data_IF_610470036922
#
_entry.id   IF_610470036922
#
_cell.length_a   1.000
_cell.length_b   1.000
_cell.length_c   1.000
_cell.angle_alpha   90.00
_cell.angle_beta   90.00
_cell.angle_gamma   90.00
#
_symmetry.space_group_name_H-M   'P 1'
#
loop_
_entity.id
_entity.type
_entity.pdbx_description
1 polymer ?
#
# COMPACT_ATOMS: atom_id res chain seq x y z
N UNK A 1 27.66 60.70 -14.31
CA UNK A 1 26.85 59.51 -13.74
C UNK A 1 25.67 59.32 -14.18
N UNK A 2 25.25 57.64 -14.94
CA UNK A 2 24.16 56.86 -15.54
C UNK A 2 24.14 55.96 -14.82
N UNK A 3 23.09 55.32 -13.40
CA UNK A 3 23.05 54.58 -13.35
C UNK A 3 22.09 53.58 -14.21
N UNK A 4 22.84 52.30 -14.45
CA UNK A 4 22.43 51.07 -15.38
C UNK A 4 21.16 50.44 -14.43
N UNK A 5 19.90 50.51 -14.43
CA UNK A 5 18.93 49.49 -13.70
C UNK A 5 19.09 48.42 -14.47
N UNK A 6 19.80 47.20 -13.57
CA UNK A 6 19.37 45.99 -14.38
C UNK A 6 18.11 45.63 -13.71
N UNK A 7 17.45 45.58 -14.71
CA UNK A 7 15.93 44.80 -14.44
C UNK A 7 16.21 43.21 -13.94
N UNK A 8 15.95 42.94 -12.35
CA UNK A 8 15.85 41.79 -12.37
C UNK A 8 14.95 40.64 -12.83
N UNK A 9 15.65 39.67 -13.52
CA UNK A 9 14.72 38.83 -13.58
C UNK A 9 14.00 38.61 -13.18
N UNK A 10 12.27 38.24 -13.22
CA UNK A 10 11.20 37.81 -12.58
C UNK A 10 11.79 36.74 -11.76
N UNK A 11 11.55 35.91 -10.77
CA UNK A 11 11.59 34.78 -10.41
C UNK A 11 10.81 33.53 -11.29
N UNK A 12 12.06 33.11 -11.63
CA UNK A 12 11.14 31.42 -12.50
C UNK A 12 10.21 31.10 -11.66
N UNK A 13 8.72 31.14 -12.06
CA UNK A 13 7.68 30.27 -11.30
C UNK A 13 7.84 29.09 -11.55
N UNK A 14 8.27 28.62 -10.72
CA UNK A 14 8.46 27.23 -11.22
C UNK A 14 6.99 26.34 -10.87
N UNK A 15 6.81 25.97 -12.17
CA UNK A 15 5.66 25.63 -12.61
C UNK A 15 5.47 24.07 -12.14
N UNK A 16 4.23 24.27 -10.91
CA UNK A 16 4.21 22.94 -10.38
C UNK A 16 3.69 21.84 -11.79
N UNK A 17 4.91 21.37 -12.19
CA UNK A 17 4.37 19.97 -12.98
C UNK A 17 3.80 19.04 -11.74
N UNK A 18 2.10 19.01 -12.56
CA UNK A 18 1.12 18.08 -11.74
C UNK A 18 1.97 17.05 -11.92
N UNK A 19 2.11 15.90 -11.38
CA UNK A 19 2.79 14.81 -11.37
C UNK A 19 1.47 14.08 -11.55
N UNK A 20 0.48 13.93 -10.70
CA UNK A 20 -0.70 13.60 -11.02
C UNK A 20 -1.33 12.46 -12.42
N UNK A 21 -1.75 14.22 -13.78
CA UNK A 21 -1.92 13.66 -14.98
C UNK A 21 -0.95 12.97 -15.37
N UNK A 22 0.32 13.14 -14.96
CA UNK A 22 1.72 12.34 -15.86
C UNK A 22 1.16 10.59 -16.13
N UNK A 23 1.09 10.75 -14.46
CA UNK A 23 1.20 9.41 -13.69
C UNK A 23 -0.63 8.78 -14.45
N UNK A 24 -1.06 9.65 -14.70
CA UNK A 24 -2.29 9.21 -15.39
C UNK A 24 -2.30 8.50 -16.71
N UNK A 25 -1.62 9.33 -17.54
CA UNK A 25 -0.98 9.27 -18.90
C UNK A 25 -0.36 7.98 -19.03
N UNK A 26 0.80 7.71 -17.78
CA UNK A 26 1.69 6.54 -18.11
C UNK A 26 1.03 5.61 -18.20
N UNK A 27 -0.87 5.15 -17.41
CA UNK A 27 -1.37 3.80 -17.46
C UNK A 27 -1.94 3.39 -18.67
N UNK A 28 -1.99 4.56 -19.62
CA UNK A 28 -2.41 3.85 -20.74
C UNK A 28 -1.21 3.79 -21.55
N UNK A 29 0.33 3.85 -21.45
CA UNK A 29 1.25 3.58 -22.28
C UNK A 29 1.78 2.57 -21.57
N UNK A 30 1.93 1.34 -21.62
CA UNK A 30 2.39 0.24 -21.51
C UNK A 30 3.81 0.04 -21.54
N UNK A 31 4.63 0.80 -22.82
CA UNK A 31 5.49 0.34 -22.90
C UNK A 31 6.87 1.62 -22.11
N UNK A 32 6.10 2.01 -21.59
CA UNK A 32 6.91 3.28 -20.43
C UNK A 32 6.93 2.38 -18.99
N UNK A 33 6.27 1.62 -18.84
CA UNK A 33 6.49 0.62 -17.52
C UNK A 33 7.55 -0.03 -17.09
N UNK A 34 8.04 0.21 -15.83
CA UNK A 34 9.13 -0.67 -15.86
C UNK A 34 8.66 -1.83 -14.74
N UNK A 35 8.30 -2.67 -15.74
CA UNK A 35 7.81 -4.20 -15.31
C UNK A 35 9.05 -4.75 -14.77
N UNK A 36 10.30 -4.95 -14.71
CA UNK A 36 11.24 -5.72 -14.32
C UNK A 36 11.24 -5.62 -13.07
N UNK A 37 11.55 -4.07 -12.56
CA UNK A 37 12.03 -3.21 -11.49
C UNK A 37 10.74 -3.40 -10.49
N UNK A 38 9.63 -3.01 -11.18
CA UNK A 38 8.10 -3.62 -10.20
C UNK A 38 8.25 -5.19 -9.87
N UNK A 39 8.19 -5.94 -10.38
CA UNK A 39 8.47 -7.70 -9.73
C UNK A 39 9.59 -7.76 -9.22
N UNK A 40 10.76 -6.87 -9.53
CA UNK A 40 11.64 -7.13 -8.16
C UNK A 40 11.34 -6.07 -6.75
N UNK A 41 10.56 -5.00 -7.07
CA UNK A 41 10.07 -4.67 -6.14
C UNK A 41 9.01 -5.52 -5.31
N UNK A 42 8.03 -6.61 -6.09
CA UNK A 42 7.01 -6.97 -5.37
C UNK A 42 7.61 -8.13 -4.50
N UNK A 43 8.53 -9.09 -5.41
CA UNK A 43 9.77 -9.72 -4.29
C UNK A 43 10.16 -9.40 -2.96
N UNK A 44 11.16 -8.33 -3.19
CA UNK A 44 11.66 -7.77 -2.16
C UNK A 44 10.54 -7.26 -0.75
N UNK A 45 9.52 -6.64 -1.39
CA UNK A 45 8.39 -6.85 -0.58
C UNK A 45 7.62 -7.88 0.85
N UNK A 46 7.82 -8.86 0.44
CA UNK A 46 7.54 -10.25 0.60
C UNK A 46 8.45 -11.08 1.41
N UNK A 47 10.06 -10.45 1.04
CA UNK A 47 10.89 -11.30 1.67
C UNK A 47 12.01 -10.45 2.34
N UNK A 48 12.20 -9.12 1.86
CA UNK A 48 13.23 -8.35 2.30
C UNK A 48 12.96 -6.71 2.14
N UNK A 49 11.89 -5.98 3.16
CA UNK A 49 11.67 -4.89 2.51
C UNK A 49 12.37 -4.04 2.32
N UNK A 50 13.06 -3.66 3.51
CA UNK A 50 14.09 -2.79 4.17
C UNK A 50 14.73 -2.70 2.62
N UNK A 51 15.40 -3.29 1.76
CA UNK A 51 15.85 -3.25 0.17
C UNK A 51 14.89 -2.28 -0.36
N UNK A 52 13.73 -2.81 -0.65
CA UNK A 52 12.74 -1.66 -1.14
C UNK A 52 13.08 -0.39 -0.77
N UNK A 53 12.65 0.53 0.33
CA UNK A 53 13.07 1.27 1.01
C UNK A 53 14.49 2.04 1.01
N UNK A 54 15.41 1.25 1.11
CA UNK A 54 16.44 1.90 0.37
C UNK A 54 16.57 2.41 -0.76
N UNK A 55 16.07 1.76 -1.70
CA UNK A 55 15.80 2.09 -3.25
C UNK A 55 15.27 3.50 -3.23
N UNK A 56 13.79 3.70 -2.32
CA UNK A 56 13.11 5.28 -2.32
C UNK A 56 14.15 5.85 -1.67
N UNK A 57 15.45 6.09 -0.70
CA UNK A 57 16.18 6.70 -0.24
C UNK A 57 17.33 7.37 -1.65
N UNK A 58 17.30 5.81 -2.17
CA UNK A 58 17.99 6.51 -3.47
C UNK A 58 17.64 7.23 -4.83
N UNK A 59 16.29 7.20 -4.95
CA UNK A 59 15.54 7.46 -5.57
C UNK A 59 15.36 8.95 -5.42
N UNK A 60 15.03 9.48 -3.72
CA UNK A 60 15.26 10.66 -3.33
C UNK A 60 16.51 11.40 -3.30
N UNK A 61 17.51 11.08 -3.61
CA UNK A 61 18.65 11.58 -4.20
C UNK A 61 18.73 12.14 -5.32
N UNK A 62 18.35 11.23 -5.93
CA UNK A 62 18.25 11.49 -7.73
C UNK A 62 17.54 11.87 -8.69
N UNK A 63 16.07 12.00 -7.83
CA UNK A 63 15.06 12.71 -8.62
C UNK A 63 14.72 13.79 -7.65
N UNK A 64 14.94 13.94 -6.72
CA UNK A 64 14.43 15.00 -5.67
C UNK A 64 12.64 14.57 -5.19
N UNK A 65 12.54 14.01 -5.21
CA UNK A 65 11.08 13.03 -4.79
C UNK A 65 11.09 11.82 -4.19
N UNK A 66 9.90 11.73 -3.69
CA UNK A 66 9.61 10.16 -2.93
C UNK A 66 8.72 9.35 -3.48
N UNK A 67 7.62 9.89 -4.12
CA UNK A 67 6.59 9.07 -4.93
C UNK A 67 7.36 8.28 -6.05
N UNK A 68 6.71 7.38 -6.53
CA UNK A 68 7.17 6.99 -7.49
C UNK A 68 6.43 7.63 -9.02
N UNK A 69 7.07 7.37 -10.11
CA UNK A 69 6.58 8.08 -11.24
C UNK A 69 5.71 7.09 -12.51
N UNK A 70 6.23 5.81 -12.05
CA UNK A 70 5.63 4.70 -12.47
C UNK A 70 4.19 4.02 -12.32
N UNK A 71 3.21 3.80 -12.83
CA UNK A 71 2.38 3.04 -12.87
C UNK A 71 2.35 1.52 -12.38
N UNK A 72 3.43 1.23 -12.81
CA UNK A 72 2.92 -0.21 -13.32
C UNK A 72 3.26 -1.23 -11.64
N UNK A 73 3.39 -0.80 -10.33
CA UNK A 73 2.96 -1.64 -9.37
C UNK A 73 1.49 -1.93 -9.08
N UNK A 74 0.67 -0.60 -9.62
CA UNK A 74 -0.70 -0.57 -9.40
C UNK A 74 -1.59 -1.25 -10.47
N UNK A 75 -1.10 -1.25 -11.60
CA UNK A 75 -1.46 -1.97 -12.66
C UNK A 75 -1.16 -3.32 -12.63
N UNK A 76 -0.05 -4.10 -12.26
CA UNK A 76 -0.13 -5.11 -11.75
C UNK A 76 -0.21 -5.87 -10.91
N UNK A 77 -0.17 -4.99 -9.89
CA UNK A 77 -1.25 -5.53 -8.62
C UNK A 77 -2.74 -5.88 -8.75
N UNK A 78 -3.18 -4.91 -9.77
CA UNK A 78 -4.90 -4.84 -9.89
C UNK A 78 -5.06 -5.97 -10.63
N UNK A 79 -4.05 -6.45 -12.08
CA UNK A 79 -4.06 -7.54 -13.02
C UNK A 79 -4.02 -8.54 -11.75
N UNK A 80 -3.42 -9.04 -10.56
CA UNK A 80 -2.67 -10.40 -10.26
C UNK A 80 -4.20 -10.52 -9.11
N UNK A 81 -4.50 -9.39 -8.79
CA UNK A 81 -5.95 -9.52 -7.89
C UNK A 81 -6.91 -9.86 -8.61
N UNK A 82 -6.91 -9.31 -9.53
CA UNK A 82 -8.13 -9.38 -10.58
C UNK A 82 -8.17 -11.00 -10.98
N UNK A 83 -6.78 -11.68 -11.56
CA UNK A 83 -6.77 -13.14 -11.81
C UNK A 83 -7.23 -14.00 -10.13
N UNK A 84 -6.47 -13.52 -9.23
CA UNK A 84 -6.99 -14.37 -7.83
C UNK A 84 -8.49 -13.97 -7.48
N UNK A 85 -9.00 -13.24 -7.42
CA UNK A 85 -10.37 -12.94 -7.39
C UNK A 85 -11.29 -13.78 -7.86
N UNK A 86 -11.19 -13.92 -9.83
CA UNK A 86 -12.19 -14.81 -10.54
C UNK A 86 -11.40 -16.25 -10.81
N UNK A 87 -9.95 -16.63 -9.73
CA UNK A 87 -9.88 -17.73 -9.53
C UNK A 87 -10.88 -18.27 -7.92
N UNK A 88 -11.15 -17.51 -7.26
CA UNK A 88 -11.88 -17.71 -5.85
C UNK A 88 -13.26 -17.95 -6.44
N UNK A 89 -14.03 -16.54 -7.55
CA UNK A 89 -15.08 -16.86 -8.16
C UNK A 89 -15.05 -18.48 -9.23
N UNK A 90 -14.52 -18.55 -9.66
CA UNK A 90 -14.18 -19.89 -10.35
C UNK A 90 -14.32 -21.49 -9.63
N UNK A 91 -13.67 -21.12 -8.23
CA UNK A 91 -13.65 -22.30 -7.07
C UNK A 91 -15.23 -22.51 -6.52
N UNK A 92 -15.88 -20.98 -5.86
CA UNK A 92 -16.57 -20.85 -4.98
C UNK A 92 -18.05 -20.42 -5.50
N UNK A 93 -17.84 -19.52 -6.33
CA UNK A 93 -19.39 -19.20 -7.01
C UNK A 93 -20.26 -19.55 -8.08
N UNK A 94 -21.65 -19.75 -7.93
CA UNK A 94 -22.33 -20.54 -8.40
C UNK A 94 -22.92 -19.24 -9.90
N UNK A 95 -23.14 -18.11 -9.64
CA UNK A 95 -23.28 -17.19 -10.76
C UNK A 95 -22.57 -16.38 -12.02
N UNK A 96 -22.60 -16.02 -12.60
CA UNK A 96 -21.55 -15.46 -13.88
C UNK A 96 -21.75 -14.02 -13.21
N UNK A 97 -22.47 -13.55 -13.22
CA UNK A 97 -22.90 -11.87 -12.70
C UNK A 97 -22.17 -11.69 -11.25
N UNK A 98 -22.49 -12.51 -10.83
CA UNK A 98 -22.19 -11.74 -9.25
C UNK A 98 -20.67 -12.55 -9.51
N UNK A 99 -20.11 -13.22 -9.92
CA UNK A 99 -18.70 -13.39 -10.06
C UNK A 99 -17.90 -12.32 -11.01
N UNK A 100 -18.48 -11.48 -12.15
CA UNK A 100 -18.08 -10.44 -12.71
C UNK A 100 -18.21 -9.04 -11.29
N UNK A 101 -19.11 -9.46 -10.76
CA UNK A 101 -19.49 -8.18 -9.91
C UNK A 101 -18.20 -7.97 -8.29
N UNK A 102 -18.06 -9.52 -8.05
CA UNK A 102 -17.17 -9.82 -7.20
C UNK A 102 -15.37 -9.31 -7.45
N UNK A 103 -15.24 -9.75 -8.98
CA UNK A 103 -13.72 -9.34 -9.35
C UNK A 103 -13.78 -7.90 -9.41
N UNK A 104 -14.51 -7.43 -10.03
CA UNK A 104 -14.74 -5.64 -10.22
C UNK A 104 -14.60 -4.85 -8.57
N UNK A 105 -15.61 -5.38 -8.01
CA UNK A 105 -15.50 -4.68 -6.53
C UNK A 105 -13.96 -5.05 -5.90
N UNK A 106 -13.57 -6.13 -5.92
CA UNK A 106 -12.36 -6.49 -5.25
C UNK A 106 -11.08 -5.43 -5.35
N UNK A 107 -11.25 -5.71 -7.07
CA UNK A 107 -10.12 -4.29 -7.65
C UNK A 107 -10.54 -2.71 -7.28
N UNK A 108 -11.71 -2.60 -7.65
CA UNK A 108 -12.10 -0.39 -7.84
C UNK A 108 -12.52 -0.76 -5.93
N UNK A 109 -13.08 -1.51 -5.38
CA UNK A 109 -13.24 -1.12 -4.20
C UNK A 109 -12.75 -1.30 -3.11
N UNK A 110 -11.98 -2.82 -3.42
CA UNK A 110 -11.03 -3.34 -2.00
C UNK A 110 -9.98 -2.87 -2.05
N UNK A 111 -9.02 -2.58 -3.45
CA UNK A 111 -7.85 -2.36 -3.33
C UNK A 111 -7.59 -0.61 -4.00
N UNK A 112 -8.30 -0.09 -4.87
CA UNK A 112 -8.41 1.07 -4.93
C UNK A 112 -8.97 2.45 -3.90
N UNK A 113 -10.11 1.86 -3.97
CA UNK A 113 -10.69 2.99 -3.68
C UNK A 113 -10.99 2.76 -1.86
N UNK A 114 -10.52 1.74 -1.37
CA UNK A 114 -9.91 1.95 0.31
C UNK A 114 -8.30 1.95 0.30
N UNK A 115 -7.73 1.93 -0.33
CA UNK A 115 -6.22 2.58 -0.90
C UNK A 115 -6.12 3.78 -0.96
N UNK A 116 -7.36 4.55 -1.50
CA UNK A 116 -7.29 6.24 -1.49
C UNK A 116 -7.47 6.65 -0.66
N UNK A 117 -8.51 5.87 0.36
CA UNK A 117 -9.57 6.41 1.56
C UNK A 117 -7.91 6.62 2.74
N UNK A 118 -7.25 5.21 2.73
CA UNK A 118 -5.68 5.21 3.70
C UNK A 118 -5.06 5.75 3.30
N UNK A 119 -4.22 6.02 1.98
CA UNK A 119 -3.54 7.45 1.83
C UNK A 119 -3.92 8.59 2.01
N UNK A 120 -5.08 9.15 1.65
CA UNK A 120 -5.79 10.27 2.27
C UNK A 120 -5.35 10.12 3.70
N UNK A 121 -5.99 9.69 4.73
CA UNK A 121 -5.88 9.37 5.97
C UNK A 121 -4.09 9.74 6.28
N UNK A 122 -3.65 9.00 6.09
CA UNK A 122 -1.85 8.99 6.30
C UNK A 122 -1.16 9.63 6.25
N UNK A 123 -1.87 10.66 4.48
CA UNK A 123 -0.95 11.92 4.42
C UNK A 123 -1.49 12.75 5.34
N UNK A 124 -2.72 13.15 5.48
CA UNK A 124 -3.54 13.74 6.60
C UNK A 124 -2.65 14.02 7.68
N UNK A 125 -2.83 12.56 8.19
CA UNK A 125 -2.48 12.44 9.63
C UNK A 125 -0.31 12.70 10.15
N UNK A 126 0.06 12.45 8.88
CA UNK A 126 1.81 12.71 8.84
C UNK A 126 2.19 13.70 8.81
N UNK A 127 1.08 14.68 7.88
CA UNK A 127 1.72 15.68 7.42
C UNK A 127 0.87 17.07 8.54
N UNK A 128 -0.05 16.33 9.31
CA UNK A 128 -0.48 17.22 10.44
C UNK A 128 0.10 16.99 11.84
N UNK A 129 0.69 16.04 12.07
CA UNK A 129 0.57 15.29 13.39
C UNK A 129 2.43 14.60 13.64
N UNK A 130 2.51 14.19 12.33
CA UNK A 130 4.05 13.33 12.42
C UNK A 130 4.74 14.40 12.00
N UNK A 131 5.10 15.46 11.38
CA UNK A 131 6.17 16.30 11.23
C UNK A 131 6.95 16.74 12.32
N UNK A 132 8.63 16.74 11.63
CA UNK A 132 9.74 17.40 13.29
C UNK A 132 9.03 18.96 13.23
N UNK A 133 8.99 19.37 14.28
CA UNK A 133 8.56 20.66 14.81
C UNK A 133 10.02 21.61 14.67
N UNK A 134 11.33 20.69 14.67
CA UNK A 134 12.66 21.36 14.31
C UNK A 134 13.01 22.41 13.08
N UNK A 135 12.01 22.07 12.11
CA UNK A 135 11.84 22.88 10.42
C UNK A 135 11.85 24.45 10.70
N UNK A 136 11.18 25.02 11.89
CA UNK A 136 11.79 26.15 12.28
C UNK A 136 12.69 27.28 12.35
N UNK A 137 13.77 26.14 12.77
CA UNK A 137 15.43 26.68 13.25
C UNK A 137 16.21 26.84 12.32
N UNK A 138 16.14 25.93 11.52
CA UNK A 138 17.53 25.17 10.78
C UNK A 138 16.90 26.05 8.80
N UNK A 139 17.85 26.45 8.67
CA UNK A 139 17.68 26.95 6.74
C UNK A 139 17.26 25.70 6.03
N UNK A 140 16.78 24.69 6.21
CA UNK A 140 16.42 23.15 5.42
C UNK A 140 14.86 23.84 5.04
N UNK A 141 15.00 23.09 3.67
CA UNK A 141 13.00 23.35 2.44
C UNK A 141 12.45 22.49 3.55
N UNK A 142 11.47 23.11 3.57
CA UNK A 142 10.48 22.20 4.36
C UNK A 142 9.87 21.26 3.66
N UNK A 143 9.99 19.82 4.14
CA UNK A 143 9.66 18.63 3.41
C UNK A 143 7.89 18.70 3.75
N UNK A 144 7.56 17.68 3.02
CA UNK A 144 5.82 17.15 3.35
C UNK A 144 5.88 15.79 2.38
N UNK A 145 5.16 14.92 3.08
CA UNK A 145 4.64 13.58 2.72
C UNK A 145 3.98 13.92 1.37
N UNK A 146 4.16 13.75 0.24
CA UNK A 146 3.79 13.62 -1.39
C UNK A 146 2.31 12.53 -0.84
N UNK A 147 1.13 12.85 -1.73
CA UNK A 147 0.07 11.84 -1.64
C UNK A 147 0.33 10.55 -2.53
N UNK A 148 0.88 11.05 -3.28
CA UNK A 148 1.28 10.31 -4.25
C UNK A 148 2.15 8.78 -3.57
N UNK A 149 3.05 9.44 -2.58
CA UNK A 149 3.60 8.46 -1.83
C UNK A 149 3.44 7.73 -0.81
N UNK A 150 2.52 8.20 0.23
CA UNK A 150 1.30 7.63 0.78
C UNK A 150 0.28 6.63 0.01
N UNK A 151 -0.03 6.55 -1.14
CA UNK A 151 -0.75 5.63 -1.62
C UNK A 151 0.09 4.71 -1.81
N UNK A 152 1.44 5.09 -2.38
CA UNK A 152 2.45 4.01 -2.97
C UNK A 152 2.90 2.97 -1.58
N UNK A 153 3.28 3.68 -0.33
CA UNK A 153 2.96 3.01 0.83
C UNK A 153 1.94 2.32 0.76
N UNK A 154 1.15 2.48 0.65
CA UNK A 154 -0.32 1.61 0.48
C UNK A 154 -0.08 0.12 0.00
N UNK A 155 0.16 0.58 -1.37
CA UNK A 155 0.44 -0.38 -2.48
C UNK A 155 1.46 -1.37 -2.14
N UNK A 156 2.33 -0.56 -1.37
CA UNK A 156 3.67 -1.54 -1.31
C UNK A 156 2.77 -2.70 -0.15
N UNK A 157 2.71 -2.46 0.88
CA UNK A 157 2.21 -3.36 1.93
C UNK A 157 0.78 -3.60 1.74
N UNK A 158 -0.03 -3.27 0.78
CA UNK A 158 -1.49 -4.17 0.33
C UNK A 158 -0.51 -5.59 -0.64
N UNK A 159 0.26 -5.26 -1.24
CA UNK A 159 1.06 -6.67 -2.12
C UNK A 159 0.99 -7.90 -1.28
N UNK A 160 1.94 -7.91 -0.14
CA UNK A 160 2.26 -9.09 0.61
C UNK A 160 0.61 -9.61 1.45
N UNK A 161 -0.10 -8.87 1.48
CA UNK A 161 -1.03 -8.96 2.24
C UNK A 161 -2.16 -9.46 1.18
N UNK A 162 -1.84 -9.20 -0.14
CA UNK A 162 -2.44 -9.82 -0.95
C UNK A 162 -2.15 -11.21 -1.52
N UNK A 163 -0.75 -11.70 -1.55
CA UNK A 163 -0.11 -12.71 -1.23
C UNK A 163 -0.37 -13.73 -0.71
N UNK A 164 -0.35 -13.10 0.93
CA UNK A 164 -1.05 -14.08 2.16
C UNK A 164 -2.71 -14.45 2.09
N UNK A 165 -3.22 -13.62 1.71
CA UNK A 165 -4.79 -13.78 1.89
C UNK A 165 -5.36 -13.75 0.48
N UNK A 166 -4.98 -13.51 -0.45
CA UNK A 166 -5.82 -14.01 -1.64
C UNK A 166 -5.20 -15.37 -2.44
N UNK A 167 -3.90 -15.34 -2.34
CA UNK A 167 -3.06 -16.29 -2.70
C UNK A 167 -2.97 -17.39 -1.61
N UNK A 168 -2.16 -17.23 -0.98
CA UNK A 168 -1.74 -18.55 -0.15
C UNK A 168 -3.06 -19.15 0.65
N UNK A 169 -4.03 -18.04 0.98
CA UNK A 169 -5.34 -18.50 1.62
C UNK A 169 -6.26 -19.35 0.92
N UNK A 170 -6.29 -19.23 -0.49
CA UNK A 170 -6.87 -19.70 -1.78
C UNK A 170 -6.52 -21.61 -1.54
N UNK A 171 -5.23 -21.32 -1.81
CA UNK A 171 -4.37 -22.90 -1.50
C UNK A 171 -4.91 -23.57 -0.15
N UNK A 172 -4.61 -23.12 0.57
CA UNK A 172 -4.96 -23.40 1.96
C UNK A 172 -6.50 -23.73 2.50
N UNK A 173 -7.52 -22.96 2.05
CA UNK A 173 -8.66 -22.66 1.98
C UNK A 173 -9.66 -23.94 2.28
N UNK A 174 -9.21 -25.16 1.36
CA UNK A 174 -9.90 -26.85 1.88
C UNK A 174 -9.37 -27.26 3.78
N UNK A 175 -8.23 -26.76 3.88
CA UNK A 175 -7.73 -26.74 5.09
C UNK A 175 -8.82 -25.56 5.90
N UNK A 176 -8.91 -24.46 5.60
CA UNK A 176 -9.16 -23.76 6.46
C UNK A 176 -10.60 -23.66 6.93
N UNK A 177 -11.31 -24.14 5.75
CA UNK A 177 -12.89 -24.13 5.68
C UNK A 177 -13.01 -25.26 6.44
N UNK A 178 -12.49 -26.11 6.89
CA UNK A 178 -12.99 -27.16 7.93
C UNK A 178 -13.94 -27.04 9.05
N UNK A 179 -14.09 -27.85 9.78
CA UNK A 179 -14.43 -27.93 11.44
C UNK A 179 -13.47 -28.49 12.57
N UNK A 180 -13.83 -27.57 13.23
CA UNK A 180 -12.60 -27.83 14.36
C UNK A 180 -11.55 -26.71 14.69
N UNK A 181 -10.75 -26.68 15.99
CA UNK A 181 -9.78 -26.01 16.53
C UNK A 181 -8.84 -25.29 15.41
N UNK A 182 -7.81 -26.53 15.12
CA UNK A 182 -6.98 -26.64 13.92
C UNK A 182 -6.84 -25.20 12.72
N UNK A 183 -8.28 -25.54 11.92
CA UNK A 183 -8.88 -24.68 11.24
C UNK A 183 -8.88 -23.17 12.02
N UNK A 184 -9.37 -23.27 12.54
CA UNK A 184 -9.75 -21.83 13.51
C UNK A 184 -8.25 -21.12 13.50
N UNK A 185 -7.59 -22.03 14.32
CA UNK A 185 -6.51 -21.66 14.47
C UNK A 185 -5.20 -21.17 13.06
N UNK A 186 -5.36 -22.09 12.66
CA UNK A 186 -4.41 -21.56 11.06
C UNK A 186 -5.14 -20.18 10.54
N UNK A 187 -6.40 -20.24 10.43
CA UNK A 187 -6.97 -18.80 9.40
C UNK A 187 -6.65 -17.55 10.64
N UNK A 188 -6.60 -17.83 11.92
CA UNK A 188 -6.48 -16.28 12.93
C UNK A 188 -4.67 -16.21 12.24
N UNK A 189 -4.47 -17.44 12.56
CA UNK A 189 -2.83 -16.99 12.55
C UNK A 189 -2.35 -16.50 10.90
N UNK A 190 -2.86 -16.95 10.34
CA UNK A 190 -2.36 -16.15 8.77
C UNK A 190 -2.98 -15.10 8.52
N UNK A 191 -4.50 -14.62 9.08
CA UNK A 191 -4.90 -13.03 8.94
C UNK A 191 -4.11 -12.16 10.00
N UNK A 192 -3.49 -12.56 11.42
CA UNK A 192 -2.98 -11.91 12.61
C UNK A 192 -1.08 -11.91 11.62
N UNK A 193 -0.78 -12.36 11.12
CA UNK A 193 0.97 -11.95 10.19
C UNK A 193 0.44 -11.70 9.08
N UNK A 194 -0.55 -11.38 8.21
CA UNK A 194 -1.07 -10.86 7.23
C UNK A 194 -1.01 -9.90 7.58
N UNK A 195 -2.01 -8.99 8.24
CA UNK A 195 -2.41 -7.34 8.84
C UNK A 195 -1.42 -7.26 9.09
N UNK A 196 -0.72 -7.35 10.33
CA UNK A 196 1.16 -7.28 11.11
C UNK A 196 1.79 -6.45 10.20
N UNK A 197 1.77 -7.41 9.04
CA UNK A 197 2.76 -7.40 8.13
C UNK A 197 2.30 -6.14 7.06
N UNK A 198 1.36 -5.99 7.04
CA UNK A 198 0.48 -4.54 6.19
C UNK A 198 1.00 -3.79 7.26
N UNK A 199 0.66 -3.47 8.41
CA UNK A 199 1.10 -2.16 9.18
C UNK A 199 2.67 -2.41 9.18
N UNK A 200 3.48 -3.32 9.64
CA UNK A 200 5.01 -2.81 9.32
C UNK A 200 5.66 -2.43 8.20
N UNK A 201 4.93 -2.67 7.31
CA UNK A 201 5.27 -1.96 6.05
C UNK A 201 4.74 -0.94 5.78
N UNK A 202 3.89 -0.60 6.26
CA UNK A 202 3.58 1.14 6.45
C UNK A 202 4.08 1.80 7.11
N UNK A 203 5.09 1.24 8.46
CA UNK A 203 5.90 1.79 9.33
C UNK A 203 6.99 2.00 8.62
N UNK A 204 7.73 0.57 7.91
CA UNK A 204 8.86 0.95 7.20
C UNK A 204 8.71 2.06 6.07
N UNK A 205 8.02 2.23 5.11
CA UNK A 205 7.66 2.93 4.35
C UNK A 205 7.51 4.69 5.08
N UNK A 206 7.06 4.90 5.94
CA UNK A 206 6.97 6.15 6.68
C UNK A 206 8.34 6.45 7.28
N UNK A 207 9.16 5.53 8.11
CA UNK A 207 10.27 5.69 8.85
C UNK A 207 11.13 6.17 8.06
N UNK A 208 11.07 5.72 6.91
CA UNK A 208 12.07 6.44 5.46
C UNK A 208 12.59 7.80 5.43
N UNK A 209 10.84 8.54 5.56
CA UNK A 209 11.67 10.17 5.49
C UNK A 209 11.99 10.54 7.00
N UNK A 210 13.09 11.12 6.37
CA UNK A 210 13.90 11.99 8.08
C UNK A 210 13.30 12.94 8.33
N UNK A 211 12.00 13.72 7.84
CA UNK A 211 11.13 14.80 8.53
C UNK A 211 10.18 14.01 9.40
N UNK A 212 10.39 13.02 9.50
CA UNK A 212 8.81 12.88 10.00
C UNK A 212 9.52 11.82 11.82
N UNK A 213 8.76 12.39 12.78
CA UNK A 213 8.95 11.63 13.82
C UNK A 213 7.21 10.94 14.37
N UNK A 214 7.96 9.67 15.47
CA UNK A 214 7.24 9.49 16.25
C UNK A 214 6.68 8.31 14.71
N UNK A 215 7.26 7.76 14.35
CA UNK A 215 6.58 7.07 13.13
C UNK A 215 6.07 5.78 13.66
N UNK A 216 6.37 5.46 14.40
CA UNK A 216 6.04 3.94 15.55
C UNK A 216 4.59 4.22 15.84
N UNK A 217 3.48 5.00 15.81
CA UNK A 217 2.50 5.11 15.56
C UNK A 217 1.91 4.19 14.37
N UNK A 218 2.56 3.57 13.12
CA UNK A 218 2.09 3.01 12.41
C UNK A 218 2.38 1.68 12.99
N UNK A 219 2.61 1.29 14.08
CA UNK A 219 3.16 -0.35 14.84
C UNK A 219 1.71 -0.17 15.62
N UNK A 220 1.57 0.65 15.94
CA UNK A 220 -0.11 0.52 17.44
C UNK A 220 -0.77 -0.55 16.40
N UNK A 221 -1.50 -0.54 15.51
CA UNK A 221 -2.61 -1.87 15.46
C UNK A 221 -1.81 -3.12 15.58
N UNK A 222 -0.70 -3.04 15.61
CA UNK A 222 0.24 -4.60 15.60
C UNK A 222 -0.40 -4.71 16.48
N UNK A 223 0.17 -4.04 17.94
CA UNK A 223 -0.38 -4.45 19.13
C UNK A 223 -1.68 -4.57 19.51
N UNK A 224 -2.59 -4.18 19.17
CA UNK A 224 -4.61 -4.50 18.90
C UNK A 224 -4.36 -5.94 18.41
N UNK A 225 -3.77 -6.24 17.19
CA UNK A 225 -3.89 -7.42 16.47
C UNK A 225 -3.57 -8.45 16.63
N UNK A 226 -2.58 -8.43 17.83
CA UNK A 226 -1.55 -9.26 18.46
C UNK A 226 -2.44 -9.92 20.06
N UNK A 227 -3.30 -8.78 20.78
CA UNK A 227 -4.05 -8.96 21.65
C UNK A 227 -5.27 -9.52 21.18
N UNK A 228 -5.74 -8.79 20.21
CA UNK A 228 -7.34 -9.56 19.70
C UNK A 228 -7.12 -10.59 19.26
N UNK A 229 -6.28 -11.75 18.86
CA UNK A 229 -6.09 -12.93 17.98
C UNK A 229 -6.22 -13.82 18.80
N UNK A 230 -6.00 -14.29 20.02
CA UNK A 230 -6.00 -15.52 21.19
C UNK A 230 -7.46 -15.38 21.37
N UNK A 231 -8.33 -13.71 21.98
CA UNK A 231 -10.14 -13.89 21.56
C UNK A 231 -10.38 -14.32 20.71
N UNK A 232 -10.43 -13.84 19.47
CA UNK A 232 -10.82 -14.67 18.04
C UNK A 232 -10.85 -16.22 18.37
N UNK A 233 -9.84 -16.65 18.45
CA UNK A 233 -9.44 -18.29 18.52
C UNK A 233 -10.00 -18.62 19.50
N UNK A 234 -10.11 -18.46 20.47
CA UNK A 234 -10.78 -19.01 21.60
C UNK A 234 -12.55 -18.72 21.47
N UNK A 235 -13.10 -18.01 21.01
CA UNK A 235 -14.22 -17.67 20.57
C UNK A 235 -14.64 -18.72 19.71
N UNK A 236 -13.72 -18.82 18.79
CA UNK A 236 -13.49 -20.45 17.64
C UNK A 236 -14.23 -19.40 16.73
N UNK A 237 -14.29 -17.90 16.36
CA UNK A 237 -14.02 -17.38 15.22
C UNK A 237 -12.91 -17.48 14.04
N UNK A 238 -13.87 -18.13 12.78
CA UNK A 238 -12.67 -18.08 11.56
C UNK A 238 -12.79 -17.24 10.45
N UNK A 239 -11.66 -16.06 10.31
CA UNK A 239 -11.91 -15.26 9.02
C UNK A 239 -11.95 -15.89 7.94
N UNK A 240 -11.56 -16.93 8.06
CA UNK A 240 -11.59 -17.26 5.96
C UNK A 240 -12.83 -17.57 6.29
N UNK A 241 -13.84 -18.15 6.88
CA UNK A 241 -15.21 -18.92 7.09
C UNK A 241 -15.84 -17.73 6.89
N UNK A 242 -15.81 -16.51 7.47
CA UNK A 242 -16.63 -15.49 7.38
C UNK A 242 -16.23 -14.62 6.24
N UNK A 243 -14.99 -14.28 5.91
CA UNK A 243 -15.13 -13.79 4.13
C UNK A 243 -15.23 -14.50 3.19
N UNK A 244 -15.11 -15.74 3.41
CA UNK A 244 -15.37 -16.52 1.83
C UNK A 244 -17.62 -16.80 2.63
N UNK A 245 -17.93 -16.38 3.12
CA UNK A 245 -19.21 -16.63 3.66
C UNK A 245 -20.14 -15.10 3.43
N UNK A 246 -19.19 -13.55 3.60
CA UNK A 246 -19.63 -12.67 3.10
C UNK A 246 -19.62 -12.47 1.26
N UNK A 247 -18.46 -13.25 0.76
CA UNK A 247 -18.35 -13.15 -0.38
C UNK A 247 -19.23 -13.98 -1.41
N UNK A 248 -19.47 -15.09 -1.06
CA UNK A 248 -20.30 -16.45 -1.58
C UNK A 248 -21.42 -17.27 -0.76
N UNK A 249 -21.56 -16.72 -0.06
CA UNK A 249 -22.51 -17.20 1.09
C UNK A 249 -23.73 -16.78 0.57
#
# INVERSE_FOLDING_TARGET
MLPTVSRGRPPSTYRHNSLFPQYLRRIIKWQQMDIEYTFWQMLHLCTSPKVVYQHTKYHKQTKNQWARDDPAFVVICSFLLAVAASAYCAAYDKGMAHAGFTVISVVVVHFLLIGFLLATCCWFLTNNYLREETSSNSHAVEQHVEWLYAFDVHCNSFFPLFVALYVIQYFLSPLLLAHGFVPVLLSNLLFTVALSYYHYLNFLGYDVLPFLDKTTFFLYPIGFIIILSPFLVLAGFNPTRHVLNFYFG
#
